data_IF_836612248035
#
_entry.id   IF_836612248035
#
_cell.length_a   1.000
_cell.length_b   1.000
_cell.length_c   1.000
_cell.angle_alpha   90.00
_cell.angle_beta   90.00
_cell.angle_gamma   90.00
#
_symmetry.space_group_name_H-M   'P 1'
#
loop_
_entity.id
_entity.type
_entity.pdbx_description
1 polymer ?
#
# COMPACT_ATOMS: atom_id res chain seq x y z
N UNK A 1 -5.80 25.29 15.62
CA UNK A 1 -4.62 24.50 14.89
C UNK A 1 -3.06 25.41 14.84
N UNK A 2 -2.45 24.89 15.25
CA UNK A 2 -0.66 25.53 15.12
C UNK A 2 -0.56 25.05 13.84
N UNK A 3 0.51 26.31 13.32
CA UNK A 3 0.84 26.03 11.75
C UNK A 3 1.64 24.74 11.63
N UNK A 4 2.67 24.58 12.56
CA UNK A 4 3.10 23.28 12.78
C UNK A 4 2.61 22.11 12.89
N UNK A 5 1.04 21.77 13.01
CA UNK A 5 0.28 21.00 13.29
C UNK A 5 -0.07 20.54 12.12
N UNK A 6 -0.69 21.59 11.66
CA UNK A 6 -1.22 21.88 9.77
C UNK A 6 0.43 21.47 9.02
N UNK A 7 1.41 21.46 9.36
CA UNK A 7 2.66 21.28 8.86
C UNK A 7 3.12 19.19 8.87
N UNK A 8 2.88 19.13 9.99
CA UNK A 8 2.86 17.87 10.45
C UNK A 8 2.27 16.77 9.50
N UNK A 9 0.55 17.35 9.48
CA UNK A 9 -0.27 16.56 9.31
C UNK A 9 -0.05 16.35 7.48
N UNK A 10 -0.15 17.35 7.18
CA UNK A 10 0.54 17.55 5.09
C UNK A 10 1.54 16.62 5.20
N UNK A 11 2.65 16.77 6.15
CA UNK A 11 3.96 15.76 5.86
C UNK A 11 3.65 14.42 5.84
N UNK A 12 2.67 14.22 6.75
CA UNK A 12 2.40 12.63 7.03
C UNK A 12 1.84 12.34 5.67
N UNK A 13 0.68 13.28 5.34
CA UNK A 13 -0.16 12.78 3.91
C UNK A 13 0.77 12.61 2.77
N UNK A 14 2.44 13.66 2.72
CA UNK A 14 3.54 13.17 1.76
C UNK A 14 3.90 12.18 1.82
N UNK A 15 4.36 11.74 2.93
CA UNK A 15 5.27 10.33 3.30
C UNK A 15 4.09 9.23 3.15
N UNK A 16 2.94 9.22 3.15
CA UNK A 16 1.85 7.89 2.58
C UNK A 16 1.91 7.99 1.16
N UNK A 17 2.04 9.11 0.73
CA UNK A 17 1.93 9.18 -0.82
C UNK A 17 2.84 8.68 -1.82
N UNK A 18 4.28 8.88 -1.40
CA UNK A 18 5.35 7.91 -1.28
C UNK A 18 5.38 6.75 -0.95
N UNK A 19 5.20 6.28 -0.15
CA UNK A 19 4.97 4.88 -0.17
C UNK A 19 3.60 4.28 -1.04
N UNK A 20 2.61 4.88 -1.22
CA UNK A 20 2.03 4.58 -2.51
C UNK A 20 2.62 4.72 -3.95
N UNK A 21 3.79 5.42 -4.32
CA UNK A 21 4.62 5.66 -5.48
C UNK A 21 5.07 4.76 -5.28
N UNK A 22 5.85 4.51 -4.17
CA UNK A 22 7.16 3.34 -4.01
C UNK A 22 6.32 1.77 -4.80
N UNK A 23 5.28 1.37 -3.77
CA UNK A 23 4.46 0.48 -4.33
C UNK A 23 4.41 0.44 -5.64
N UNK A 24 3.20 1.72 -6.36
CA UNK A 24 2.96 1.36 -7.60
C UNK A 24 4.30 0.80 -8.92
N UNK A 25 5.46 1.61 -8.05
CA UNK A 25 6.11 1.29 -8.70
C UNK A 25 7.17 -0.10 -9.03
N UNK A 26 6.51 -0.55 -7.81
CA UNK A 26 7.21 -2.50 -7.82
C UNK A 26 5.85 -3.22 -8.60
N UNK A 27 5.06 -2.40 -8.41
CA UNK A 27 3.66 -3.28 -9.40
C UNK A 27 3.88 -3.33 -10.62
N UNK A 28 4.23 -1.92 -11.19
CA UNK A 28 4.51 -2.10 -12.29
C UNK A 28 6.37 -2.77 -12.89
N UNK A 29 6.86 -2.23 -11.80
CA UNK A 29 8.23 -3.26 -12.42
C UNK A 29 8.15 -4.66 -12.45
N UNK A 30 7.11 -5.50 -11.66
CA UNK A 30 6.90 -7.18 -11.75
C UNK A 30 5.48 -7.13 -11.90
N UNK A 31 5.47 -6.33 -13.31
CA UNK A 31 3.63 -6.76 -13.91
C UNK A 31 4.17 -7.90 -14.91
N UNK A 32 5.12 -8.06 -15.25
CA UNK A 32 5.35 -9.70 -16.05
C UNK A 32 5.99 -10.46 -15.53
N UNK A 33 6.36 -10.39 -13.67
CA UNK A 33 7.00 -11.48 -12.84
C UNK A 33 6.19 -12.59 -12.71
N UNK A 34 6.58 -13.57 -13.49
CA UNK A 34 5.78 -15.05 -13.30
C UNK A 34 6.48 -16.11 -12.12
N UNK A 35 7.48 -15.72 -11.82
CA UNK A 35 8.15 -16.43 -10.21
C UNK A 35 8.77 -15.64 -9.59
N UNK A 36 8.44 -15.67 -7.87
CA UNK A 36 9.11 -14.67 -6.95
C UNK A 36 9.51 -16.13 -5.91
N UNK A 37 10.04 -15.52 -5.09
CA UNK A 37 10.57 -16.22 -4.26
C UNK A 37 9.56 -17.49 -3.30
N UNK A 38 8.30 -16.85 -3.19
CA UNK A 38 7.70 -17.48 -2.44
C UNK A 38 6.98 -18.56 -3.63
N UNK A 39 7.43 -18.27 -5.20
CA UNK A 39 7.31 -20.01 -6.25
C UNK A 39 6.62 -19.73 -7.05
N UNK A 40 5.50 -18.79 -6.49
CA UNK A 40 4.22 -18.27 -7.73
C UNK A 40 5.08 -17.11 -8.69
N UNK A 41 3.79 -16.30 -9.52
CA UNK A 41 3.92 -14.83 -9.74
C UNK A 41 3.94 -13.71 -8.87
N UNK A 42 4.31 -12.94 -9.00
CA UNK A 42 3.97 -11.41 -8.60
C UNK A 42 2.76 -11.36 -8.36
N UNK A 43 1.95 -10.73 -7.39
CA UNK A 43 0.69 -10.20 -7.08
C UNK A 43 0.52 -8.69 -6.51
N UNK A 44 -0.23 -7.84 -6.99
CA UNK A 44 -0.26 -6.95 -7.08
C UNK A 44 -0.24 -6.57 -5.12
N UNK A 45 0.50 -5.40 -4.85
CA UNK A 45 0.59 -4.89 -3.60
C UNK A 45 -0.63 -3.95 -3.29
N UNK A 46 -1.13 -3.62 -2.43
CA UNK A 46 -1.85 -2.82 -1.75
C UNK A 46 -1.36 -1.90 -0.73
N UNK A 47 -1.33 -0.12 -0.74
CA UNK A 47 -1.33 0.04 0.71
C UNK A 47 -2.53 0.46 1.67
N UNK A 48 -2.62 -0.02 2.92
CA UNK A 48 -3.69 0.05 3.59
C UNK A 48 -3.54 1.82 4.68
N UNK A 49 -3.69 2.65 3.75
CA UNK A 49 -3.98 4.16 5.34
C UNK A 49 -5.24 3.80 6.07
N UNK A 50 -4.50 4.62 7.13
CA UNK A 50 -5.44 4.77 8.45
C UNK A 50 -4.77 5.81 9.47
N UNK A 51 -6.26 6.71 9.59
CA UNK A 51 -6.07 7.91 10.51
C UNK A 51 -5.22 7.50 11.73
N UNK A 52 -4.00 8.61 11.96
CA UNK A 52 -3.29 8.49 13.18
C UNK A 52 -4.31 8.82 14.13
N UNK A 53 -4.72 8.21 14.81
CA UNK A 53 -5.55 8.22 16.39
C UNK A 53 -4.70 9.28 17.27
N UNK A 54 -5.62 10.31 17.77
CA UNK A 54 -4.44 11.01 19.00
C UNK A 54 -5.08 10.41 20.51
N UNK A 55 -3.98 9.16 20.33
CA UNK A 55 -4.29 8.41 21.72
C UNK A 55 -3.71 9.08 23.29
N UNK A 56 -2.85 10.15 23.07
CA UNK A 56 -2.42 10.40 24.41
C UNK A 56 -3.48 11.28 24.90
N UNK A 57 -3.42 11.14 26.54
CA UNK A 57 -4.17 11.88 27.23
C UNK A 57 -4.53 13.47 27.23
N UNK A 58 -3.17 13.93 26.92
CA UNK A 58 -3.15 15.58 26.39
C UNK A 58 -4.11 15.98 25.58
N UNK A 59 -4.26 14.86 23.75
CA UNK A 59 -4.94 15.23 23.08
C UNK A 59 -6.38 15.33 23.45
N UNK A 60 -6.99 14.17 24.17
CA UNK A 60 -8.08 14.30 24.72
C UNK A 60 -8.09 15.06 25.68
N UNK A 61 -7.55 15.31 26.45
CA UNK A 61 -7.69 16.53 27.17
C UNK A 61 -8.11 18.20 26.70
N UNK A 62 -7.30 18.03 25.63
CA UNK A 62 -7.38 19.70 24.69
C UNK A 62 -8.61 19.28 24.24
N UNK A 63 -8.99 18.39 23.21
CA UNK A 63 -10.57 18.13 23.03
C UNK A 63 -11.18 18.44 23.54
N UNK A 64 -11.27 18.19 25.22
CA UNK A 64 -12.34 18.22 25.82
C UNK A 64 -12.43 19.55 26.20
N UNK A 65 -11.46 20.69 26.57
CA UNK A 65 -11.58 22.03 26.48
C UNK A 65 -11.58 22.65 25.21
N UNK A 66 -12.32 22.34 24.07
CA UNK A 66 -12.63 22.62 22.99
C UNK A 66 -11.30 23.74 22.23
N UNK A 67 -10.11 22.92 22.47
CA UNK A 67 -8.88 23.13 21.82
C UNK A 67 -9.06 22.43 20.41
N UNK A 68 -8.37 22.66 19.57
CA UNK A 68 -7.80 22.09 17.87
C UNK A 68 -7.39 20.97 18.44
N UNK A 69 -7.55 19.56 19.07
CA UNK A 69 -7.13 18.50 18.59
C UNK A 69 -5.70 18.30 17.66
N UNK A 70 -4.29 18.49 17.94
CA UNK A 70 -3.97 17.86 16.53
C UNK A 70 -4.18 16.51 16.32
N UNK A 71 -5.27 15.74 15.81
CA UNK A 71 -4.88 15.06 14.91
C UNK A 71 -3.86 14.82 14.45
N UNK A 72 -3.13 13.08 14.13
CA UNK A 72 -1.91 13.11 13.77
C UNK A 72 -1.64 12.76 12.36
N UNK A 73 -2.67 12.71 11.63
CA UNK A 73 -2.46 12.87 9.89
C UNK A 73 -2.66 11.81 9.99
N UNK A 74 -2.00 10.94 8.36
CA UNK A 74 -2.43 9.20 8.17
C UNK A 74 -0.83 8.40 8.50
N UNK A 75 -1.02 7.67 8.33
CA UNK A 75 0.26 6.64 8.01
C UNK A 75 -0.31 5.06 7.26
N UNK A 76 0.69 4.69 7.14
CA UNK A 76 0.62 3.36 6.04
C UNK A 76 0.49 2.37 7.69
N UNK A 77 -0.73 1.38 7.31
CA UNK A 77 -0.73 0.85 8.69
C UNK A 77 -0.02 -0.44 8.03
N UNK A 78 0.06 -1.14 6.74
CA UNK A 78 0.47 -2.60 5.87
C UNK A 78 0.33 -2.44 4.86
N UNK A 79 0.54 -3.47 4.21
CA UNK A 79 1.25 -3.51 2.49
C UNK A 79 0.53 -5.05 2.78
N UNK A 80 -0.46 -5.10 1.12
CA UNK A 80 -1.21 -6.30 1.80
C UNK A 80 -1.04 -6.60 0.16
N UNK A 81 -1.36 -7.80 0.21
CA UNK A 81 -1.58 -8.46 -1.14
C UNK A 81 -2.62 -8.95 -1.98
N UNK A 82 -3.07 -8.39 -3.08
CA UNK A 82 -4.44 -8.80 -3.81
C UNK A 82 -4.62 -9.69 -4.07
N UNK A 83 -6.41 -10.62 -3.36
CA UNK A 83 -5.92 -11.78 -3.61
C UNK A 83 -7.39 -12.09 -4.70
N UNK A 84 -7.47 -10.98 -5.83
CA UNK A 84 -7.95 -11.03 -6.81
C UNK A 84 -7.08 -12.03 -7.84
N UNK A 85 -7.96 -13.13 -8.76
CA UNK A 85 -7.34 -14.00 -9.70
C UNK A 85 -6.71 -13.58 -10.64
N UNK A 86 -5.44 -14.11 -10.84
CA UNK A 86 -4.35 -14.16 -11.70
C UNK A 86 -4.53 -14.02 -13.30
N UNK A 87 -4.23 -13.64 -14.24
CA UNK A 87 -4.22 -13.10 -15.32
C UNK A 87 -3.95 -14.63 -15.80
N UNK A 88 -4.12 -15.57 -16.84
CA UNK A 88 -3.76 -16.75 -17.57
C UNK A 88 -4.26 -16.25 -18.66
N UNK A 89 -2.58 -16.15 -19.42
CA UNK A 89 -1.51 -15.69 -20.70
C UNK A 89 -1.23 -17.10 -21.28
N UNK A 90 -1.93 -17.03 -22.89
CA UNK A 90 -1.16 -18.21 -23.62
C UNK A 90 0.08 -18.06 -23.87
N UNK A 91 1.02 -19.22 -23.85
CA UNK A 91 2.68 -18.64 -23.65
C UNK A 91 2.87 -20.24 -23.76
N UNK A 92 3.28 -20.90 -24.66
CA UNK A 92 3.50 -22.18 -24.49
C UNK A 92 5.04 -22.81 -24.80
N UNK A 93 5.74 -21.73 -24.91
CA UNK A 93 7.07 -21.69 -24.77
C UNK A 93 7.91 -20.99 -23.78
N UNK A 94 6.44 -20.54 -22.91
CA UNK A 94 7.61 -19.78 -21.56
C UNK A 94 7.81 -21.11 -20.71
N UNK A 95 9.31 -20.22 -19.84
CA UNK A 95 9.26 -21.61 -19.18
C UNK A 95 8.32 -21.83 -17.76
N UNK A 96 7.67 -20.93 -17.57
CA UNK A 96 6.34 -21.00 -16.44
C UNK A 96 5.45 -21.31 -16.68
N UNK A 97 4.95 -21.80 -17.85
CA UNK A 97 4.08 -22.16 -18.57
C UNK A 97 3.21 -23.84 -18.14
N UNK A 98 2.29 -23.85 -17.81
CA UNK A 98 1.67 -25.33 -17.54
C UNK A 98 1.06 -26.68 -18.62
N UNK A 99 0.74 -27.45 -18.11
CA UNK A 99 0.54 -28.26 -19.28
C UNK A 99 -0.39 -27.94 -20.54
N UNK A 100 -1.16 -27.12 -19.97
CA UNK A 100 -2.34 -26.43 -21.12
C UNK A 100 -1.33 -25.17 -21.85
N UNK A 101 -0.54 -25.04 -21.32
CA UNK A 101 0.60 -24.03 -22.54
C UNK A 101 -0.15 -22.38 -21.70
N UNK A 102 -0.18 -22.40 -20.39
CA UNK A 102 -0.73 -21.29 -20.03
C UNK A 102 0.08 -20.55 -18.50
N UNK A 103 0.25 -19.40 -18.79
CA UNK A 103 1.72 -18.62 -17.45
C UNK A 103 0.41 -17.90 -16.98
N UNK A 104 0.73 -18.15 -15.68
CA UNK A 104 -0.20 -17.23 -14.70
C UNK A 104 0.33 -15.74 -14.60
N UNK A 105 0.10 -14.85 -15.17
CA UNK A 105 0.62 -13.23 -14.82
C UNK A 105 0.15 -12.37 -13.57
N UNK A 106 0.66 -11.41 -13.27
CA UNK A 106 0.34 -10.98 -11.91
C UNK A 106 -0.92 -10.25 -12.33
N UNK A 107 -1.28 -9.76 -11.47
CA UNK A 107 -2.99 -9.55 -11.21
C UNK A 107 -2.59 -7.94 -11.24
N UNK A 108 -1.95 -7.18 -11.73
CA UNK A 108 -1.27 -5.89 -11.62
C UNK A 108 -2.23 -5.07 -13.07
#
# INVERSE_FOLDING_TARGET
MSFLSSFDISASGLTAERQRLDIASENIANSNTTRTESGGPYRRKMVVLQEVPSTSFRSKFNSLLNRTASKGGVRVTEIVEDQRDLQPVYNPDHPDANEEGYVMMPNV
#
